data_IF_518501379529
#
_entry.id   IF_518501379529
#
_cell.length_a   1.000
_cell.length_b   1.000
_cell.length_c   1.000
_cell.angle_alpha   90.00
_cell.angle_beta   90.00
_cell.angle_gamma   90.00
#
_symmetry.space_group_name_H-M   'P 1'
#
loop_
_entity.id
_entity.type
_entity.pdbx_description
1 polymer ?
#
# COMPACT_ATOMS: atom_id res chain seq x y z
N UNK A 1 -21.94 -9.79 5.39
CA UNK A 1 -20.41 -9.86 5.28
C UNK A 1 -19.42 -8.37 4.43
N UNK A 2 -18.92 -7.86 4.81
CA UNK A 2 -18.50 -5.93 4.48
C UNK A 2 -17.38 -6.63 3.13
N UNK A 3 -17.64 -6.81 1.90
CA UNK A 3 -16.80 -7.01 1.23
C UNK A 3 -15.88 -5.85 0.86
N UNK A 4 -14.63 -6.44 1.68
CA UNK A 4 -13.38 -5.43 1.30
C UNK A 4 -13.01 -5.39 -0.06
N UNK A 5 -12.56 -4.46 -0.34
CA UNK A 5 -12.80 -3.43 -2.01
C UNK A 5 -11.70 -4.20 -2.37
N UNK A 6 -11.30 -4.72 -3.28
CA UNK A 6 -9.99 -5.65 -4.04
C UNK A 6 -9.75 -4.42 -4.72
N UNK A 7 -8.71 -3.83 -4.05
CA UNK A 7 -8.21 -2.76 -4.50
C UNK A 7 -6.26 -2.90 -5.33
N UNK A 8 -6.21 -2.75 -6.30
CA UNK A 8 -4.86 -2.57 -6.86
C UNK A 8 -3.98 -2.09 -6.29
N UNK A 9 -2.58 -2.17 -6.00
CA UNK A 9 -1.26 -2.15 -5.21
C UNK A 9 -1.73 -0.65 -5.80
N UNK A 10 -1.72 -0.21 -6.90
CA UNK A 10 -2.30 1.16 -7.19
C UNK A 10 -2.66 2.35 -6.80
N UNK A 11 -3.88 1.37 -6.28
CA UNK A 11 -5.04 2.29 -5.66
C UNK A 11 -4.68 2.65 -4.47
N UNK A 12 -4.12 1.35 -3.48
CA UNK A 12 -3.10 1.50 -2.08
C UNK A 12 -2.48 2.99 -2.41
N UNK A 13 -1.27 2.76 -3.15
CA UNK A 13 -0.08 3.47 -3.02
C UNK A 13 -1.09 5.18 -3.11
N UNK A 14 -1.77 5.54 -4.07
CA UNK A 14 -2.72 6.29 -4.14
C UNK A 14 -3.05 6.66 -3.30
N UNK A 15 -3.76 5.97 -2.17
CA UNK A 15 -4.56 6.35 -1.13
C UNK A 15 -3.57 6.44 -0.19
N UNK A 16 -3.08 5.81 -0.11
CA UNK A 16 -1.64 6.77 1.16
C UNK A 16 -0.73 7.65 0.43
N UNK A 17 -0.73 7.90 -0.50
CA UNK A 17 -0.44 9.56 -1.19
C UNK A 17 -1.17 10.59 -0.89
N UNK A 18 -2.66 9.94 -0.60
CA UNK A 18 -3.41 11.23 -0.07
C UNK A 18 -3.36 11.38 2.07
N UNK A 19 -2.40 10.55 2.63
CA UNK A 19 -2.15 10.82 4.14
C UNK A 19 -0.84 11.22 4.29
N UNK A 20 -0.22 11.43 3.01
CA UNK A 20 1.01 12.23 3.62
C UNK A 20 2.54 11.23 2.70
N UNK A 21 1.94 9.67 2.17
CA UNK A 21 2.79 8.96 1.56
C UNK A 21 3.28 9.02 0.63
N UNK A 22 4.46 9.04 0.24
CA UNK A 22 5.32 9.12 -1.24
C UNK A 22 6.21 8.03 -1.38
N UNK A 23 6.29 7.43 -2.58
CA UNK A 23 6.67 6.18 -2.86
C UNK A 23 7.95 6.50 -3.06
N UNK A 24 8.17 5.84 -2.17
CA UNK A 24 10.45 5.79 -2.34
C UNK A 24 10.96 4.76 -2.86
N UNK A 25 10.78 3.58 -2.80
CA UNK A 25 11.83 2.40 -3.70
C UNK A 25 10.68 1.24 -4.44
N UNK A 26 10.96 0.80 -4.86
CA UNK A 26 9.94 -0.63 -5.82
C UNK A 26 11.22 -1.79 -5.44
N UNK A 27 10.66 -2.70 -4.86
CA UNK A 27 11.71 -3.59 -4.71
C UNK A 27 10.71 -5.44 -5.08
N UNK A 28 10.64 -5.68 -6.36
CA UNK A 28 10.39 -6.48 -6.96
C UNK A 28 8.85 -6.41 -7.44
N UNK A 29 7.64 -7.11 -6.82
CA UNK A 29 6.51 -6.79 -6.52
C UNK A 29 6.09 -5.82 -5.81
N UNK A 30 7.25 -5.04 -4.85
CA UNK A 30 6.19 -4.22 -3.82
C UNK A 30 6.83 -2.97 -3.89
N UNK A 31 6.07 -1.95 -3.46
CA UNK A 31 6.33 -0.44 -3.33
C UNK A 31 6.91 -0.26 -2.00
N UNK A 32 7.75 0.11 -1.90
CA UNK A 32 7.82 1.04 0.01
C UNK A 32 7.39 2.49 -0.14
N UNK A 33 6.56 3.20 0.43
CA UNK A 33 6.23 4.15 1.02
C UNK A 33 7.06 4.59 2.08
N UNK A 34 7.88 6.08 2.38
CA UNK A 34 8.06 6.87 2.92
C UNK A 34 6.87 7.57 3.09
N UNK A 35 6.64 8.16 4.35
CA UNK A 35 6.10 9.45 5.02
C UNK A 35 7.00 10.37 5.76
N UNK A 36 7.17 11.79 5.21
CA UNK A 36 8.18 12.72 5.63
C UNK A 36 8.23 12.86 7.23
N UNK A 37 8.97 13.22 8.33
CA UNK A 37 8.59 12.82 9.93
C UNK A 37 8.43 11.81 10.12
N UNK A 38 8.32 10.34 9.55
CA UNK A 38 8.16 9.02 9.71
C UNK A 38 9.10 8.18 9.98
N UNK A 39 9.82 7.59 11.32
CA UNK A 39 10.99 6.60 10.92
C UNK A 39 10.10 5.06 9.66
N UNK A 40 8.95 5.18 10.08
CA UNK A 40 8.82 3.68 9.47
C UNK A 40 8.08 3.85 7.99
N UNK A 41 8.33 2.91 7.33
CA UNK A 41 8.55 2.62 5.64
C UNK A 41 7.42 1.69 5.45
N UNK A 42 6.14 1.91 4.75
CA UNK A 42 4.98 1.14 4.51
C UNK A 42 5.66 0.23 3.31
N UNK A 43 5.24 -1.09 2.92
CA UNK A 43 5.42 -1.93 1.96
C UNK A 43 4.05 -2.12 1.23
N UNK A 44 3.92 -1.33 0.00
CA UNK A 44 2.59 -2.24 -0.68
C UNK A 44 2.83 -3.08 -1.90
N UNK A 45 2.57 -4.11 -1.62
CA UNK A 45 2.40 -5.08 -2.63
C UNK A 45 1.37 -4.69 -3.81
N UNK A 46 2.64 -4.46 -5.29
CA UNK A 46 2.16 -3.89 -6.51
C UNK A 46 1.74 -5.41 -7.23
N UNK A 47 0.52 -5.56 -6.69
CA UNK A 47 -0.23 -6.89 -7.20
C UNK A 47 -1.64 -6.39 -7.88
N UNK A 48 -2.00 -6.57 -9.10
CA UNK A 48 -3.17 -6.40 -10.22
C UNK A 48 -4.79 -6.97 -9.27
N UNK A 49 -4.50 -7.41 -8.49
CA UNK A 49 -5.48 -7.69 -6.96
C UNK A 49 -4.88 -7.79 -5.71
N UNK A 50 -5.12 -7.18 -5.05
CA UNK A 50 -4.77 -7.42 -3.49
C UNK A 50 -5.62 -8.16 -2.74
N UNK A 51 -5.85 -9.61 -2.29
CA UNK A 51 -6.48 -10.07 -2.18
C UNK A 51 -6.67 -9.68 -0.84
N UNK A 52 -8.74 -9.74 0.28
CA UNK A 52 -9.09 -8.96 1.40
C UNK A 52 -8.07 -9.38 2.83
N UNK A 53 -7.22 -11.31 2.49
CA UNK A 53 -6.57 -11.21 3.68
C UNK A 53 -5.34 -10.36 3.66
N UNK A 54 -4.60 -9.63 3.03
CA UNK A 54 -4.27 -8.66 3.22
C UNK A 54 -3.73 -7.86 4.12
N UNK A 55 -5.65 -7.03 4.27
CA UNK A 55 -6.39 -5.99 4.96
C UNK A 55 -6.16 -6.16 6.77
N UNK A 56 -6.10 -7.61 6.96
CA UNK A 56 -6.02 -7.90 8.28
C UNK A 56 -4.78 -7.81 8.73
N UNK A 57 -3.44 -7.77 8.48
CA UNK A 57 -2.19 -8.17 9.09
C UNK A 57 -1.20 -6.80 8.63
N UNK A 58 -1.81 -5.78 8.52
CA UNK A 58 -1.23 -4.09 8.41
C UNK A 58 -1.41 -3.39 9.82
#
# INVERSE_FOLDING_TARGET
MSKLPIISGIEAIKAFSKVGWTPHRQVGSHVVLRKEGSRVTLSVPKHRELKPGLLRDI
#
